data_IF_168380125843
#
_entry.id   IF_168380125843
#
_cell.length_a   1.000
_cell.length_b   1.000
_cell.length_c   1.000
_cell.angle_alpha   90.00
_cell.angle_beta   90.00
_cell.angle_gamma   90.00
#
_symmetry.space_group_name_H-M   'P 1'
#
loop_
_entity.id
_entity.type
_entity.pdbx_description
1 polymer ?
#
# COMPACT_ATOMS: atom_id res chain seq x y z
N UNK A 1 4.30 44.60 11.53
CA UNK A 1 4.63 44.27 10.99
C UNK A 1 5.34 42.75 10.92
N UNK A 2 6.66 42.86 11.61
CA UNK A 2 7.79 41.36 11.46
C UNK A 2 6.92 40.10 11.58
N UNK A 3 5.79 40.17 12.86
CA UNK A 3 4.84 38.71 12.84
C UNK A 3 4.43 38.28 11.60
N UNK A 4 3.96 39.10 11.02
CA UNK A 4 2.74 38.43 10.08
C UNK A 4 3.66 37.41 8.32
N UNK A 5 5.54 37.73 8.33
CA UNK A 5 6.14 37.11 8.02
C UNK A 5 6.37 35.56 7.94
N UNK A 6 6.41 35.58 9.58
CA UNK A 6 6.74 33.66 9.83
C UNK A 6 5.52 32.97 9.64
N UNK A 7 4.08 33.26 9.66
CA UNK A 7 3.13 32.83 9.34
C UNK A 7 2.67 32.12 8.23
N UNK A 8 3.48 32.72 6.91
CA UNK A 8 3.44 32.56 5.36
C UNK A 8 4.17 31.09 4.89
N UNK A 9 5.54 31.54 6.11
CA UNK A 9 6.45 30.23 5.78
C UNK A 9 6.09 28.68 6.07
N UNK A 10 5.51 28.88 6.87
CA UNK A 10 4.62 27.03 7.40
C UNK A 10 3.43 26.66 6.51
N UNK A 11 2.42 27.24 5.86
CA UNK A 11 1.84 27.04 4.90
C UNK A 11 2.26 26.14 3.53
N UNK A 12 3.77 26.37 3.17
CA UNK A 12 4.09 26.04 2.23
C UNK A 12 4.73 24.42 2.37
N UNK A 13 4.75 24.00 3.65
CA UNK A 13 4.79 22.32 3.90
C UNK A 13 3.71 21.66 4.45
N UNK A 14 2.47 22.26 3.98
CA UNK A 14 1.40 21.06 3.54
C UNK A 14 1.92 20.17 2.00
N UNK A 15 2.89 19.11 3.15
CA UNK A 15 2.64 17.93 2.08
C UNK A 15 2.02 17.30 1.45
N UNK A 16 2.82 16.84 -0.28
CA UNK A 16 1.74 16.73 -0.89
C UNK A 16 0.99 14.87 -0.52
N UNK A 17 0.09 15.00 -0.37
CA UNK A 17 -0.35 13.50 -0.08
C UNK A 17 -0.53 12.86 -0.88
N UNK A 18 0.85 12.22 -1.81
CA UNK A 18 0.59 11.08 -3.30
C UNK A 18 0.17 9.76 -2.38
N UNK A 19 -1.32 9.41 -3.04
CA UNK A 19 -1.69 8.06 -2.92
C UNK A 19 -0.52 7.17 -2.74
N UNK A 20 0.34 6.80 -1.94
CA UNK A 20 1.16 5.62 -1.86
C UNK A 20 0.52 4.61 -2.55
N UNK A 21 1.68 3.53 -2.63
CA UNK A 21 1.26 2.52 -3.32
C UNK A 21 0.33 1.68 -2.26
N UNK A 22 -0.54 0.82 -2.01
CA UNK A 22 -1.54 -0.06 -1.61
C UNK A 22 -0.61 -1.47 -1.67
N UNK A 23 -0.61 -1.85 -0.13
CA UNK A 23 -1.02 -3.63 -0.13
C UNK A 23 -1.81 -4.17 -0.25
N UNK A 24 -2.71 -4.97 -1.06
CA UNK A 24 -3.97 -6.02 -1.46
C UNK A 24 -3.20 -7.29 -0.46
N UNK A 25 -3.88 -7.76 0.62
CA UNK A 25 -3.79 -8.65 1.36
C UNK A 25 -4.75 -10.12 1.59
N UNK A 26 -5.46 -11.16 0.85
CA UNK A 26 -5.99 -11.94 0.97
C UNK A 26 -5.21 -13.38 1.93
N UNK A 27 -5.50 -13.56 2.92
CA UNK A 27 -5.38 -14.63 3.65
C UNK A 27 -6.27 -15.54 3.99
N UNK A 28 -5.72 -16.99 4.40
CA UNK A 28 -6.93 -18.04 4.79
C UNK A 28 -6.11 -19.62 4.64
N UNK A 29 -6.88 -20.72 5.27
CA UNK A 29 -6.36 -21.99 4.50
C UNK A 29 -7.31 -22.57 3.39
N UNK A 30 -6.16 -23.13 2.64
CA UNK A 30 -6.83 -23.47 1.34
C UNK A 30 -6.07 -25.08 1.45
N UNK A 31 -6.73 -26.18 0.53
CA UNK A 31 -6.90 -27.25 -0.11
C UNK A 31 -6.16 -27.07 -1.50
N UNK A 32 -5.27 -27.77 -2.30
CA UNK A 32 -5.14 -27.04 -3.80
C UNK A 32 -4.30 -28.32 -4.31
N UNK A 33 -3.58 -28.17 -5.59
CA UNK A 33 -2.50 -28.68 -5.85
C UNK A 33 -1.40 -27.39 -6.83
N UNK A 34 -0.24 -27.54 -6.21
CA UNK A 34 0.81 -26.96 -7.00
C UNK A 34 2.00 -27.22 -7.97
N UNK A 35 1.95 -27.67 -9.34
CA UNK A 35 2.83 -27.73 -9.81
C UNK A 35 2.41 -29.05 -9.96
N UNK A 36 1.03 -30.12 -9.66
CA UNK A 36 0.33 -31.12 -9.84
C UNK A 36 0.83 -31.91 -8.41
N UNK A 37 1.38 -31.02 -7.21
CA UNK A 37 1.89 -31.68 -5.98
C UNK A 37 0.32 -30.86 -5.16
N UNK A 38 -0.18 -32.24 -4.53
CA UNK A 38 -1.06 -31.42 -3.55
C UNK A 38 -1.14 -31.07 -2.06
N UNK A 39 -1.92 -30.18 -1.59
CA UNK A 39 -1.49 -29.84 -0.50
C UNK A 39 -2.90 -29.92 0.58
N UNK A 40 -3.14 -29.90 2.02
CA UNK A 40 -4.28 -29.43 2.08
C UNK A 40 -4.36 -28.95 3.76
N UNK A 41 -5.06 -27.79 4.17
CA UNK A 41 -5.40 -27.54 5.11
C UNK A 41 -4.06 -26.24 5.23
N UNK A 42 -3.00 -25.38 4.35
CA UNK A 42 -2.18 -25.00 3.96
C UNK A 42 -2.39 -23.91 4.22
N UNK A 43 -1.58 -22.83 5.00
CA UNK A 43 -2.18 -21.20 5.42
C UNK A 43 -1.73 -20.62 3.76
N UNK A 44 -2.47 -20.03 3.23
CA UNK A 44 -1.88 -19.17 2.35
C UNK A 44 -2.23 -17.93 2.59
N UNK A 45 -1.20 -16.72 1.74
CA UNK A 45 -1.17 -15.80 1.54
C UNK A 45 -0.86 -14.98 0.18
N UNK A 46 -2.06 -14.60 -0.46
CA UNK A 46 -1.86 -13.75 -1.63
C UNK A 46 -1.73 -12.10 -1.09
N UNK A 47 -0.77 -11.62 -1.82
CA UNK A 47 -0.35 -10.20 -1.39
C UNK A 47 0.18 -9.90 -3.07
N UNK A 48 -0.27 -8.58 -3.12
CA UNK A 48 -0.05 -7.53 -4.45
C UNK A 48 0.13 -6.51 -3.79
N UNK A 49 0.92 -5.31 -5.00
CA UNK A 49 1.25 -3.91 -4.49
C UNK A 49 0.34 -3.46 -5.84
N UNK A 50 0.11 -2.49 -5.78
CA UNK A 50 -0.68 -1.69 -6.81
C UNK A 50 -0.41 -0.17 -6.12
N UNK A 51 -0.85 0.69 -7.36
CA UNK A 51 -0.65 2.16 -7.46
C UNK A 51 -2.16 2.66 -7.15
N UNK A 52 -2.73 3.16 -6.40
CA UNK A 52 -3.86 3.88 -6.04
C UNK A 52 -3.99 4.99 -7.10
N UNK A 53 -3.23 5.72 -7.76
CA UNK A 53 -3.06 6.15 -8.92
C UNK A 53 -3.75 5.82 -10.33
N UNK A 54 -3.24 4.31 -10.33
CA UNK A 54 -3.32 3.71 -11.89
C UNK A 54 -4.79 2.75 -11.69
N UNK A 55 -5.66 3.14 -10.19
CA UNK A 55 -7.01 2.93 -10.30
C UNK A 55 -8.22 3.80 -11.67
N UNK A 56 -8.62 2.67 -12.70
CA UNK A 56 -9.54 3.18 -13.46
C UNK A 56 -10.95 2.52 -13.68
N UNK A 57 -11.96 3.10 -14.01
CA UNK A 57 -13.31 2.70 -13.42
C UNK A 57 -13.23 2.05 -15.64
N UNK A 58 -14.01 0.89 -15.77
CA UNK A 58 -14.27 0.16 -16.93
C UNK A 58 -15.68 -0.06 -17.38
N UNK A 59 -16.71 -0.02 -16.15
CA UNK A 59 -18.09 0.31 -16.59
C UNK A 59 -18.09 0.81 -15.21
N UNK A 60 -19.77 1.25 -15.01
CA UNK A 60 -20.25 1.90 -13.57
C UNK A 60 -20.12 1.30 -12.52
N UNK A 61 -19.03 1.47 -11.90
CA UNK A 61 -19.14 1.02 -10.62
C UNK A 61 -18.00 -0.27 -10.28
N UNK A 62 -17.27 -0.38 -11.29
CA UNK A 62 -16.42 -1.27 -12.00
C UNK A 62 -15.64 -0.55 -12.18
N UNK A 63 -14.35 -1.34 -11.17
CA UNK A 63 -12.93 -0.49 -10.81
C UNK A 63 -11.90 -1.27 -11.32
N UNK A 64 -11.07 -1.24 -12.02
CA UNK A 64 -9.62 -2.07 -11.78
C UNK A 64 -8.32 -1.42 -11.65
N UNK A 65 -7.40 -2.07 -11.02
CA UNK A 65 -6.43 -1.76 -10.56
C UNK A 65 -5.56 -2.45 -11.23
N UNK A 66 -4.33 -1.98 -11.98
CA UNK A 66 -3.04 -3.11 -12.91
C UNK A 66 -2.52 -3.39 -11.38
N UNK A 67 -1.58 -4.64 -11.30
CA UNK A 67 -1.13 -5.62 -9.95
C UNK A 67 0.43 -5.75 -11.00
N UNK A 68 1.41 -4.77 -10.97
CA UNK A 68 2.73 -5.43 -11.45
C UNK A 68 2.79 -6.28 -10.60
N UNK A 69 2.87 -7.09 -9.15
CA UNK A 69 3.21 -8.10 -8.52
C UNK A 69 2.08 -8.76 -8.07
N UNK A 70 1.79 -9.77 -8.61
CA UNK A 70 1.12 -10.72 -7.55
C UNK A 70 1.95 -11.97 -6.66
N UNK A 71 2.06 -12.08 -5.73
CA UNK A 71 2.40 -12.79 -4.74
C UNK A 71 1.98 -14.01 -4.02
N UNK A 72 2.15 -15.59 -3.85
CA UNK A 72 1.53 -15.76 -2.80
C UNK A 72 2.46 -17.08 -2.27
N UNK A 73 2.18 -17.14 -1.06
CA UNK A 73 2.84 -17.59 -0.04
C UNK A 73 1.93 -18.71 0.75
N UNK A 74 2.20 -19.84 0.43
CA UNK A 74 2.29 -21.27 0.79
C UNK A 74 2.62 -21.23 2.06
N UNK A 75 2.36 -22.04 3.36
CA UNK A 75 3.08 -21.70 4.41
C UNK A 75 4.08 -23.22 4.11
N UNK A 76 5.43 -22.77 4.94
CA UNK A 76 6.72 -23.47 4.05
C UNK A 76 7.32 -23.87 3.04
N UNK A 77 6.92 -22.70 2.49
CA UNK A 77 7.05 -22.40 0.85
C UNK A 77 7.87 -21.26 0.96
N UNK A 78 8.76 -20.90 -0.25
CA UNK A 78 9.05 -19.77 -0.68
C UNK A 78 8.11 -18.68 -1.19
N UNK A 79 8.12 -17.66 -1.32
CA UNK A 79 7.21 -16.93 -1.94
C UNK A 79 7.17 -17.17 -3.88
N UNK A 80 6.02 -17.48 -4.11
CA UNK A 80 5.81 -17.50 -5.88
C UNK A 80 5.05 -16.58 -6.67
N UNK A 81 5.48 -16.25 -7.46
CA UNK A 81 4.91 -15.00 -8.42
C UNK A 81 3.98 -15.44 -9.42
N UNK A 82 2.70 -14.70 -9.29
CA UNK A 82 1.96 -14.93 -10.76
C UNK A 82 3.16 -14.98 -12.15
N UNK A 83 2.60 -15.34 -13.31
CA UNK A 83 3.54 -15.18 -14.75
C UNK A 83 3.37 -14.13 -15.63
N UNK A 84 1.64 -13.97 -15.37
CA UNK A 84 1.44 -12.97 -16.04
C UNK A 84 0.89 -11.47 -15.23
N UNK A 85 0.62 -10.47 -16.19
CA UNK A 85 0.40 -9.53 -15.20
C UNK A 85 -1.55 -9.68 -15.20
N UNK A 86 -1.70 -9.34 -13.43
CA UNK A 86 -2.81 -9.12 -12.75
C UNK A 86 -3.76 -8.08 -12.27
N UNK A 87 -4.67 -8.03 -12.35
CA UNK A 87 -5.52 -6.72 -12.17
C UNK A 87 -6.22 -7.27 -10.54
N UNK A 88 -6.49 -6.20 -9.80
CA UNK A 88 -7.54 -6.04 -9.01
C UNK A 88 -8.35 -5.99 -9.46
N UNK A 89 -10.24 -6.51 -9.45
CA UNK A 89 -11.14 -5.34 -9.60
C UNK A 89 -11.92 -5.54 -8.21
N UNK A 90 -12.74 -4.65 -8.53
CA UNK A 90 -13.78 -4.66 -7.93
C UNK A 90 -15.38 -4.15 -8.38
N UNK A 91 -16.54 -4.36 -7.87
CA UNK A 91 -17.89 -4.51 -9.03
C UNK A 91 -18.65 -4.03 -7.49
N UNK A 92 -18.98 -2.64 -7.25
CA UNK A 92 -19.70 -2.36 -6.53
C UNK A 92 -21.06 -2.57 -6.54
N UNK A 93 -21.73 -3.06 -7.99
CA UNK A 93 -22.96 -3.46 -8.20
C UNK A 93 -23.47 -4.74 -7.27
N UNK A 94 -22.57 -5.83 -7.16
CA UNK A 94 -23.02 -6.30 -6.11
C UNK A 94 -21.89 -7.14 -5.04
N UNK A 95 -20.85 -5.92 -5.12
CA UNK A 95 -20.23 -6.24 -3.89
C UNK A 95 -18.84 -7.07 -3.81
N UNK A 96 -18.73 -7.85 -5.37
CA UNK A 96 -17.40 -8.32 -5.41
C UNK A 96 -15.79 -7.83 -5.58
N UNK A 97 -15.47 -8.41 -5.15
CA UNK A 97 -13.75 -8.04 -5.60
C UNK A 97 -13.18 -9.01 -5.85
N UNK A 98 -11.81 -9.10 -6.83
CA UNK A 98 -11.37 -10.51 -7.08
C UNK A 98 -9.96 -10.20 -7.55
N UNK A 99 -9.22 -11.05 -8.12
CA UNK A 99 -8.01 -10.78 -8.97
C UNK A 99 -8.77 -11.77 -10.17
N UNK A 100 -8.05 -11.21 -11.41
CA UNK A 100 -8.13 -11.68 -12.97
C UNK A 100 -6.27 -11.21 -13.66
N UNK A 101 -7.07 -12.22 -14.74
CA UNK A 101 -5.59 -12.09 -15.43
C UNK A 101 -5.82 -12.03 -16.94
N UNK A 102 -5.19 -10.63 -16.99
CA UNK A 102 -5.58 -10.09 -18.67
C UNK A 102 -5.89 -10.89 -19.62
N UNK A 103 -5.86 -12.31 -19.76
CA UNK A 103 -6.00 -13.30 -20.94
C UNK A 103 -6.81 -14.39 -20.74
N UNK A 104 -7.34 -14.42 -19.52
CA UNK A 104 -7.82 -15.96 -18.47
C UNK A 104 -8.77 -15.38 -17.90
N UNK A 105 -9.06 -14.36 -17.86
CA UNK A 105 -10.33 -13.74 -17.36
C UNK A 105 -9.75 -14.12 -15.44
N UNK A 106 -10.99 -13.89 -14.87
CA UNK A 106 -11.18 -13.97 -13.64
C UNK A 106 -10.42 -15.15 -12.48
N UNK A 107 -9.32 -15.14 -12.12
CA UNK A 107 -8.87 -16.55 -11.40
C UNK A 107 -9.63 -16.47 -10.06
N UNK A 108 -9.79 -15.33 -9.10
CA UNK A 108 -10.24 -15.55 -7.23
C UNK A 108 -11.51 -14.55 -7.74
N UNK A 109 -12.54 -14.50 -7.16
CA UNK A 109 -13.87 -13.78 -6.65
C UNK A 109 -13.94 -14.22 -5.31
N UNK A 110 -13.66 -12.71 -4.78
CA UNK A 110 -14.61 -12.92 -3.74
C UNK A 110 -15.28 -11.63 -2.63
N UNK A 111 -16.17 -11.91 -2.19
CA UNK A 111 -17.17 -10.95 -1.57
C UNK A 111 -17.18 -10.69 -0.06
N UNK A 112 -17.04 -9.32 0.52
CA UNK A 112 -16.76 -9.20 1.77
C UNK A 112 -17.38 -7.67 2.01
N UNK A 113 -17.97 -7.59 3.49
CA UNK A 113 -19.10 -6.54 3.80
C UNK A 113 -18.38 -5.04 3.45
N UNK A 114 -18.88 -4.14 2.81
CA UNK A 114 -18.47 -2.78 2.56
C UNK A 114 -17.32 -2.47 1.10
N UNK A 115 -17.62 -3.80 0.36
CA UNK A 115 -17.10 -3.62 -0.97
C UNK A 115 -17.89 -2.66 -2.13
N UNK A 116 -19.18 -3.09 -1.58
CA UNK A 116 -20.30 -1.99 -2.30
C UNK A 116 -19.72 -0.78 -2.50
N UNK A 117 -19.17 0.03 -1.68
CA UNK A 117 -18.47 1.35 -1.60
C UNK A 117 -16.86 1.88 -1.91
N UNK A 118 -16.28 0.15 -2.27
CA UNK A 118 -14.87 0.44 -2.69
C UNK A 118 -14.49 0.38 -3.68
N UNK A 119 -13.41 1.39 -3.84
CA UNK A 119 -13.23 2.07 -5.54
C UNK A 119 -11.83 1.33 -5.63
N UNK A 120 -10.93 0.53 -4.75
CA UNK A 120 -9.85 -0.12 -4.88
C UNK A 120 -8.27 1.38 -5.05
N UNK A 121 -8.84 2.22 -4.31
CA UNK A 121 -7.93 3.42 -4.10
C UNK A 121 -8.07 3.88 -3.19
N UNK A 122 -8.45 3.14 -1.83
CA UNK A 122 -7.91 3.64 -0.14
C UNK A 122 -8.11 2.29 0.20
N UNK A 123 -7.34 2.60 1.78
CA UNK A 123 -7.58 1.37 2.74
C UNK A 123 -8.48 0.56 3.20
N UNK A 124 -8.48 -0.54 3.47
CA UNK A 124 -9.99 -1.46 3.55
C UNK A 124 -9.73 -2.73 4.39
N UNK A 125 -10.48 -3.48 5.36
CA UNK A 125 -10.37 -3.88 6.11
C UNK A 125 -9.20 -3.90 7.35
N UNK A 126 -8.96 -4.68 8.17
CA UNK A 126 -9.41 -6.51 7.56
C UNK A 126 -10.83 -6.61 7.57
N UNK A 127 -11.63 -7.09 6.77
CA UNK A 127 -12.57 -8.05 6.21
C UNK A 127 -12.63 -9.25 5.88
N UNK A 128 -14.07 -10.36 6.95
CA UNK A 128 -13.85 -11.56 6.66
C UNK A 128 -14.61 -11.70 4.92
N UNK A 129 -13.89 -12.57 4.59
CA UNK A 129 -13.78 -12.51 3.04
C UNK A 129 -14.83 -13.98 2.84
N UNK A 130 -16.32 -14.04 1.34
CA UNK A 130 -16.37 -15.58 1.03
C UNK A 130 -15.98 -15.28 -0.23
N UNK A 131 -15.18 -16.76 -0.77
CA UNK A 131 -14.31 -16.87 -2.13
C UNK A 131 -15.34 -17.63 -2.91
N UNK A 132 -15.06 -17.60 -4.26
CA UNK A 132 -15.47 -18.09 -5.50
C UNK A 132 -14.73 -18.45 -5.93
N UNK A 133 -13.54 -19.67 -6.38
CA UNK A 133 -12.41 -20.53 -6.88
C UNK A 133 -12.84 -20.26 -8.70
N UNK A 134 -12.57 -19.84 -9.57
CA UNK A 134 -12.99 -19.91 -10.87
C UNK A 134 -12.29 -20.66 -11.94
N UNK A 135 -10.93 -20.17 -11.57
CA UNK A 135 -9.68 -20.83 -12.61
C UNK A 135 -7.98 -21.45 -12.11
N UNK A 136 -7.56 -22.38 -12.67
CA UNK A 136 -6.37 -21.87 -11.70
C UNK A 136 -5.30 -20.94 -12.30
N UNK A 137 -4.22 -20.54 -11.65
CA UNK A 137 -3.30 -19.59 -11.78
C UNK A 137 -1.68 -20.29 -12.19
N UNK A 138 -0.78 -19.56 -13.65
CA UNK A 138 0.54 -20.21 -13.61
C UNK A 138 1.28 -19.47 -12.80
N UNK A 139 1.90 -19.56 -12.12
CA UNK A 139 2.80 -19.40 -11.10
C UNK A 139 4.10 -19.74 -11.48
N UNK A 140 5.24 -19.11 -10.47
CA UNK A 140 6.83 -19.41 -10.51
C UNK A 140 7.12 -20.91 -9.98
N UNK A 141 6.23 -21.70 -8.85
CA UNK A 141 5.99 -22.81 -8.53
C UNK A 141 5.44 -23.74 -9.75
N UNK A 142 5.14 -22.98 -10.48
CA UNK A 142 4.07 -24.57 -11.29
C UNK A 142 2.83 -23.86 -11.11
N UNK A 143 1.37 -24.46 -11.59
CA UNK A 143 0.34 -24.18 -11.83
C UNK A 143 -0.24 -24.24 -10.32
N UNK A 144 -0.70 -23.18 -9.74
CA UNK A 144 -1.53 -23.19 -8.98
C UNK A 144 -3.14 -23.40 -8.73
N UNK A 145 -3.87 -24.39 -8.49
CA UNK A 145 -5.31 -24.54 -8.63
C UNK A 145 -5.68 -25.07 -6.90
N UNK A 146 -6.01 -24.00 -6.67
CA UNK A 146 -7.22 -23.91 -5.42
C UNK A 146 -8.20 -24.89 -5.35
N UNK A 147 -8.47 -26.10 -4.77
CA UNK A 147 -9.70 -26.70 -4.57
C UNK A 147 -10.87 -26.44 -2.98
N UNK A 148 -10.50 -25.57 -2.48
CA UNK A 148 -11.33 -24.68 -1.20
C UNK A 148 -10.30 -23.84 -0.96
N UNK A 149 -11.36 -23.01 -0.01
CA UNK A 149 -9.99 -21.80 0.58
C UNK A 149 -11.06 -21.35 1.76
N UNK A 150 -10.66 -21.19 3.35
CA UNK A 150 -11.58 -21.58 4.67
C UNK A 150 -10.75 -19.90 4.78
N UNK A 151 -12.06 -19.83 5.72
CA UNK A 151 -11.33 -18.55 6.93
C UNK A 151 -10.82 -16.93 6.40
N UNK A 152 -11.45 -16.97 4.84
CA UNK A 152 -10.69 -16.07 4.34
C UNK A 152 -11.02 -14.43 4.90
N UNK A 153 -9.55 -13.63 4.98
CA UNK A 153 -9.70 -12.01 4.94
C UNK A 153 -8.70 -11.88 4.61
N UNK A 154 -9.80 -10.34 4.02
CA UNK A 154 -9.35 -9.16 2.71
C UNK A 154 -9.29 -8.11 3.69
N UNK A 155 -7.29 -7.67 3.36
CA UNK A 155 -7.77 -6.13 3.55
C UNK A 155 -6.82 -5.68 2.77
N UNK A 156 -6.85 -3.58 2.48
CA UNK A 156 -5.67 -3.09 1.41
C UNK A 156 -5.45 -1.94 2.40
N UNK A 157 -3.78 -2.08 3.03
CA UNK A 157 -3.13 -1.09 3.66
C UNK A 157 -2.72 -0.35 2.76
N UNK A 158 -2.38 1.17 3.34
CA UNK A 158 -1.42 1.85 2.70
C UNK A 158 0.05 1.07 2.82
N UNK A 159 0.89 0.96 1.57
CA UNK A 159 2.64 -0.02 1.52
C UNK A 159 3.07 1.50 2.53
N UNK A 160 3.89 1.37 3.65
CA UNK A 160 4.76 2.35 4.02
C UNK A 160 6.19 2.05 3.14
N UNK A 161 6.11 2.76 2.16
CA UNK A 161 7.73 3.06 1.86
C UNK A 161 8.17 3.94 2.20
N UNK A 162 9.91 3.39 2.83
CA UNK A 162 10.07 3.96 3.45
C UNK A 162 10.96 4.76 2.64
N UNK A 163 9.99 6.23 2.60
CA UNK A 163 10.60 7.34 1.74
C UNK A 163 12.25 7.68 2.62
N UNK A 164 13.32 7.87 2.12
CA UNK A 164 14.49 8.52 2.55
C UNK A 164 13.81 9.78 2.52
N UNK A 165 13.62 9.94 4.00
CA UNK A 165 13.61 11.64 4.46
C UNK A 165 14.77 12.42 3.30
N UNK A 166 14.06 13.47 2.90
CA UNK A 166 14.46 14.26 2.11
C UNK A 166 15.61 15.14 2.45
N UNK A 167 17.40 14.63 1.91
CA UNK A 167 18.26 15.40 2.98
C UNK A 167 17.66 17.15 3.29
N UNK A 168 17.04 17.92 3.07
CA UNK A 168 16.81 18.53 3.52
C UNK A 168 16.21 18.97 4.76
N UNK A 169 15.63 18.27 5.45
CA UNK A 169 15.29 17.74 6.60
C UNK A 169 16.69 18.04 7.63
N UNK A 170 17.97 17.34 7.25
CA UNK A 170 18.68 17.54 7.53
C UNK A 170 19.34 19.02 7.06
N UNK A 171 19.16 19.63 6.21
CA UNK A 171 19.67 20.32 5.89
C UNK A 171 18.84 21.63 6.50
N UNK A 172 17.40 21.72 7.10
CA UNK A 172 16.68 22.58 8.01
C UNK A 172 16.83 22.62 9.60
N UNK A 173 17.00 21.01 9.75
CA UNK A 173 18.42 21.29 11.28
C UNK A 173 19.16 21.62 11.65
N UNK A 174 20.28 21.98 10.17
CA UNK A 174 21.78 22.24 10.18
C UNK A 174 21.38 23.71 10.19
N UNK A 175 20.68 24.19 9.42
CA UNK A 175 20.34 25.99 8.93
C UNK A 175 19.91 26.24 10.30
N UNK A 176 19.11 25.74 11.44
CA UNK A 176 18.98 26.11 12.61
C UNK A 176 19.38 26.02 13.61
N UNK A 177 20.42 24.71 14.04
CA UNK A 177 21.28 24.90 14.82
C UNK A 177 22.34 26.43 14.19
N UNK A 178 22.83 26.36 13.16
CA UNK A 178 23.52 27.51 12.60
C UNK A 178 22.88 29.07 13.15
N UNK A 179 22.01 28.62 12.77
CA UNK A 179 20.94 30.30 13.49
C UNK A 179 20.89 30.23 14.99
N UNK A 180 20.89 29.56 16.10
CA UNK A 180 21.14 29.68 17.13
C UNK A 180 22.59 29.93 17.68
N UNK A 181 23.66 29.26 17.20
CA UNK A 181 24.91 29.95 17.39
C UNK A 181 25.25 31.11 17.17
N UNK A 182 24.54 31.61 15.94
CA UNK A 182 25.01 33.03 15.48
C UNK A 182 24.37 33.84 16.29
N UNK A 183 22.89 33.46 16.71
CA UNK A 183 22.51 34.30 17.98
C UNK A 183 23.19 34.41 19.65
N UNK A 184 23.50 33.34 19.86
CA UNK A 184 24.41 33.04 21.22
C UNK A 184 25.57 34.52 21.11
N UNK A 185 26.31 34.15 19.62
CA UNK A 185 27.84 35.02 19.78
C UNK A 185 27.17 36.87 20.09
N UNK A 186 26.38 36.72 19.77
CA UNK A 186 25.58 38.56 19.52
C UNK A 186 25.97 39.14 21.22
N UNK A 187 25.44 37.82 22.13
CA UNK A 187 25.00 38.51 23.56
C UNK A 187 26.28 38.51 24.57
N UNK A 188 27.11 37.89 24.19
CA UNK A 188 28.58 38.18 24.25
C UNK A 188 29.48 38.86 24.41
N UNK A 189 28.99 40.77 23.55
CA UNK A 189 29.68 41.58 23.06
C UNK A 189 28.93 42.86 23.35
N UNK A 190 28.57 42.85 25.34
CA UNK A 190 28.84 43.88 25.88
C UNK A 190 29.85 44.41 26.19
N UNK A 191 31.09 45.37 25.96
CA UNK A 191 31.97 45.62 26.82
C UNK A 191 30.92 46.81 27.23
N UNK A 192 31.03 46.25 28.61
CA UNK A 192 31.34 46.98 30.00
C UNK A 192 31.61 48.94 29.97
N UNK A 193 30.43 49.25 30.09
CA UNK A 193 29.94 50.17 31.53
C UNK A 193 31.49 51.72 31.48
N UNK A 194 30.44 52.86 31.17
CA UNK A 194 30.99 53.86 31.55
C UNK A 194 31.68 53.90 32.52
N UNK A 195 32.66 54.46 32.56
CA UNK A 195 33.83 55.46 33.91
C UNK A 195 33.51 56.51 33.96
N UNK A 196 32.49 56.85 34.90
CA UNK A 196 32.36 58.00 35.17
C UNK A 196 33.58 59.20 36.11
N UNK A 197 33.73 60.00 35.64
CA UNK A 197 34.61 61.33 36.05
C UNK A 197 33.99 62.76 35.53
#
# INVERSE_FOLDING_TARGET
MKRLICLILWLFVAGYAAAGPLRYTLTGSADGTLGGVGFTGAGIQVTALGDADDVFEIDQGIWLLPLPHLSVVLAGQAPLFAREQVFFFVNQNNGTAGFLDQFNGDFLDFSAAGLAGFDGAHAFGPAPASLTLLVPVATTGGLLQLASFDNAQFSVVEAVVGLPLPGSAWLLLAGLAAWVSAAGLRQAHDPFGEEEQ
#
